data_IF_688758880264
#
_entry.id   IF_688758880264
#
_cell.length_a   1.000
_cell.length_b   1.000
_cell.length_c   1.000
_cell.angle_alpha   90.00
_cell.angle_beta   90.00
_cell.angle_gamma   90.00
#
_symmetry.space_group_name_H-M   'P 1'
#
loop_
_entity.id
_entity.type
_entity.pdbx_description
1 polymer ?
#
# COMPACT_ATOMS: atom_id res chain seq x y z
N UNK A 1 0.32 -4.24 -9.12
CA UNK A 1 1.00 -4.42 -11.22
C UNK A 1 2.19 -5.63 -10.74
N UNK A 2 2.36 -6.10 -12.08
CA UNK A 2 3.73 -7.41 -11.90
C UNK A 2 3.28 -8.31 -12.09
N UNK A 3 2.12 -9.19 -11.59
CA UNK A 3 1.98 -10.87 -11.70
C UNK A 3 1.16 -11.07 -12.44
N UNK A 4 0.87 -12.17 -13.30
CA UNK A 4 -0.18 -12.92 -14.09
C UNK A 4 -1.73 -11.98 -13.70
N UNK A 5 -1.82 -12.21 -13.03
CA UNK A 5 -3.54 -11.75 -13.00
C UNK A 5 -3.73 -10.03 -13.04
N UNK A 6 -2.79 -9.50 -12.61
CA UNK A 6 -2.66 -8.27 -12.66
C UNK A 6 -2.28 -7.53 -14.00
N UNK A 7 -1.79 -8.44 -14.93
CA UNK A 7 -1.34 -7.69 -16.61
C UNK A 7 -2.75 -8.66 -17.11
N UNK A 8 -3.24 -9.48 -16.96
CA UNK A 8 -4.97 -9.91 -17.49
C UNK A 8 -6.34 -9.13 -17.36
N UNK A 9 -5.65 -8.59 -16.13
CA UNK A 9 -6.75 -7.53 -15.92
C UNK A 9 -6.64 -6.27 -16.49
N UNK A 10 -5.05 -5.52 -16.59
CA UNK A 10 -4.71 -4.05 -17.48
C UNK A 10 -5.03 -4.27 -18.80
N UNK A 11 -4.98 -5.52 -19.05
CA UNK A 11 -4.87 -5.65 -20.97
C UNK A 11 -6.38 -5.82 -20.99
N UNK A 12 -7.54 -6.74 -20.17
CA UNK A 12 -9.03 -6.41 -20.73
C UNK A 12 -9.76 -5.16 -20.41
N UNK A 13 -8.81 -4.31 -19.65
CA UNK A 13 -9.72 -2.62 -19.51
C UNK A 13 -9.09 -1.94 -20.83
N UNK A 14 -7.99 -1.73 -20.82
CA UNK A 14 -7.86 -1.13 -21.78
C UNK A 14 -8.07 -1.95 -23.04
N UNK A 15 -7.76 -3.12 -23.37
CA UNK A 15 -8.93 -3.11 -24.54
C UNK A 15 -10.30 -2.92 -24.34
N UNK A 16 -11.10 -2.60 -23.83
CA UNK A 16 -12.15 -2.20 -23.42
C UNK A 16 -13.22 -3.65 -23.34
N UNK A 17 -12.61 -4.34 -23.07
CA UNK A 17 -13.36 -5.58 -23.14
C UNK A 17 -14.15 -5.50 -21.69
N UNK A 18 -13.75 -4.92 -20.87
CA UNK A 18 -14.63 -5.38 -19.40
C UNK A 18 -15.68 -4.38 -19.23
N UNK A 19 -16.59 -5.27 -19.59
CA UNK A 19 -17.94 -3.94 -19.90
C UNK A 19 -18.85 -3.76 -18.33
N UNK A 20 -19.16 -5.16 -17.34
CA UNK A 20 -19.53 -4.63 -16.03
C UNK A 20 -18.89 -5.82 -15.06
N UNK A 21 -18.96 -5.11 -13.91
CA UNK A 21 -18.71 -6.02 -12.54
C UNK A 21 -19.94 -6.02 -11.45
N UNK A 22 -20.11 -7.25 -11.23
CA UNK A 22 -21.61 -7.22 -10.25
C UNK A 22 -20.75 -8.03 -8.71
N UNK A 23 -20.78 -7.33 -7.80
CA UNK A 23 -20.31 -7.54 -6.40
C UNK A 23 -21.39 -8.77 -5.99
N UNK A 24 -21.14 -9.82 -5.18
CA UNK A 24 -22.53 -10.70 -5.50
C UNK A 24 -22.27 -10.81 -3.19
N UNK A 25 -23.53 -11.29 -2.71
CA UNK A 25 -23.08 -11.45 -1.58
C UNK A 25 -22.08 -12.22 -0.99
N UNK A 26 -21.50 -11.87 0.48
CA UNK A 26 -21.07 -13.37 0.70
C UNK A 26 -21.95 -14.51 1.24
N UNK A 27 -21.16 -15.92 1.70
CA UNK A 27 -22.06 -16.61 1.58
C UNK A 27 -23.14 -17.56 1.08
N UNK A 28 -22.88 -17.00 -0.36
CA UNK A 28 -23.36 -17.40 -1.73
C UNK A 28 -23.42 -19.02 -1.93
N UNK A 29 -22.48 -19.91 -1.54
CA UNK A 29 -22.00 -20.88 -2.03
C UNK A 29 -21.34 -21.91 -1.00
N UNK A 30 -21.69 -22.83 -1.29
CA UNK A 30 -21.37 -24.40 -0.19
C UNK A 30 -20.40 -24.75 0.51
N UNK A 31 -19.41 -24.08 -0.43
CA UNK A 31 -17.90 -24.47 0.02
C UNK A 31 -16.76 -23.70 0.51
N UNK A 32 -17.40 -22.27 0.76
CA UNK A 32 -16.66 -20.63 0.80
C UNK A 32 -17.81 -19.60 1.47
N UNK A 33 -17.50 -19.28 2.17
CA UNK A 33 -18.25 -18.20 2.89
C UNK A 33 -17.80 -16.75 2.00
N UNK A 34 -16.58 -16.77 1.56
CA UNK A 34 -16.02 -15.69 0.98
C UNK A 34 -16.93 -14.48 -0.50
N UNK A 35 -16.85 -13.70 -0.75
CA UNK A 35 -17.81 -12.60 -1.66
C UNK A 35 -17.38 -13.00 -2.76
N UNK A 36 -18.28 -13.13 -3.86
CA UNK A 36 -17.73 -13.41 -5.36
C UNK A 36 -18.23 -12.28 -6.54
N UNK A 37 -17.65 -12.34 -7.46
CA UNK A 37 -17.86 -11.08 -8.45
C UNK A 37 -18.25 -11.98 -9.93
N UNK A 38 -19.29 -11.10 -10.54
CA UNK A 38 -19.75 -11.83 -12.02
C UNK A 38 -18.88 -10.47 -12.61
N UNK A 39 -18.07 -10.90 -13.77
CA UNK A 39 -17.49 -10.07 -14.63
C UNK A 39 -18.58 -10.54 -16.01
N UNK A 40 -18.87 -9.99 -16.66
CA UNK A 40 -19.00 -9.21 -17.83
C UNK A 40 -18.38 -8.81 -18.53
N UNK A 41 -17.88 -9.53 -19.69
CA UNK A 41 -16.63 -9.08 -20.81
C UNK A 41 -16.96 -9.47 -22.17
N UNK A 42 -16.91 -8.49 -22.95
CA UNK A 42 -17.47 -8.70 -24.45
C UNK A 42 -16.31 -8.01 -25.12
N UNK A 43 -16.53 -8.09 -26.41
CA UNK A 43 -15.54 -7.03 -27.71
C UNK A 43 -16.58 -6.55 -28.22
N UNK A 44 -17.28 -6.85 -27.86
CA UNK A 44 -18.53 -5.94 -28.70
C UNK A 44 -19.38 -4.74 -27.88
N UNK A 45 -19.15 -3.94 -27.34
CA UNK A 45 -19.89 -3.34 -26.20
C UNK A 45 -20.91 -2.02 -26.88
N UNK A 46 -21.82 -2.15 -27.00
CA UNK A 46 -22.50 -0.94 -27.23
C UNK A 46 -22.18 0.31 -27.52
N UNK A 47 -22.32 0.89 -28.40
CA UNK A 47 -21.69 2.12 -28.27
C UNK A 47 -21.96 2.74 -26.76
N UNK A 48 -23.03 3.27 -26.45
CA UNK A 48 -23.00 3.86 -25.04
C UNK A 48 -22.14 3.59 -23.68
N UNK A 49 -21.65 1.93 -24.21
CA UNK A 49 -21.34 1.27 -23.06
C UNK A 49 -19.17 1.22 -23.63
N UNK A 50 -18.86 1.61 -24.34
CA UNK A 50 -17.58 1.90 -24.78
C UNK A 50 -16.86 2.85 -24.10
N UNK A 51 -15.39 2.46 -23.99
CA UNK A 51 -14.57 3.28 -22.79
C UNK A 51 -14.83 3.22 -21.31
N UNK A 52 -16.19 2.54 -21.15
CA UNK A 52 -16.74 2.40 -19.68
C UNK A 52 -16.97 0.57 -18.91
N UNK A 53 -16.69 1.12 -17.38
CA UNK A 53 -17.15 -0.19 -16.88
C UNK A 53 -18.31 -0.07 -16.00
N UNK A 54 -19.42 -0.85 -15.52
CA UNK A 54 -20.27 -0.61 -14.96
C UNK A 54 -20.21 -0.99 -13.71
N UNK A 55 -19.85 -0.87 -12.18
CA UNK A 55 -19.57 -1.64 -11.03
C UNK A 55 -21.36 -1.13 -10.16
N UNK A 56 -21.60 -3.03 -10.27
CA UNK A 56 -22.84 -3.52 -9.49
C UNK A 56 -22.60 -3.59 -8.37
N UNK A 57 -22.85 -3.37 -7.05
CA UNK A 57 -23.01 -3.65 -5.69
C UNK A 57 -24.03 -4.38 -5.04
N UNK A 58 -24.24 -5.37 -5.50
CA UNK A 58 -25.29 -6.42 -5.31
C UNK A 58 -24.85 -7.01 -3.49
N UNK A 59 -24.21 -6.77 -2.99
CA UNK A 59 -23.70 -7.44 -1.52
C UNK A 59 -24.56 -7.19 -0.43
N UNK A 60 -25.52 -6.60 -1.00
CA UNK A 60 -26.76 -6.42 0.51
C UNK A 60 -27.77 -6.91 -0.23
N UNK A 61 -28.22 -7.27 -1.70
CA UNK A 61 -29.53 -8.49 -2.22
C UNK A 61 -29.25 -9.64 -2.00
N UNK A 62 -29.79 -9.92 -0.66
CA UNK A 62 -30.16 -11.47 -0.40
C UNK A 62 -30.95 -11.41 0.44
N UNK A 63 -31.61 -13.27 0.60
CA UNK A 63 -32.30 -13.51 1.11
C UNK A 63 -31.83 -14.97 2.00
N UNK A 64 -32.25 -15.17 3.15
CA UNK A 64 -31.64 -15.99 4.18
C UNK A 64 -32.11 -17.39 3.35
N UNK A 65 -31.29 -18.46 3.94
CA UNK A 65 -30.99 -20.05 3.15
C UNK A 65 -30.29 -20.37 2.52
N UNK A 66 -30.11 -21.45 2.66
CA UNK A 66 -29.47 -22.45 1.51
C UNK A 66 -30.44 -22.19 0.16
N UNK A 67 -31.57 -22.03 -0.17
CA UNK A 67 -32.12 -21.85 -1.19
C UNK A 67 -33.96 -21.20 -1.66
N UNK A 68 -34.15 -20.98 -2.65
CA UNK A 68 -35.49 -20.36 -2.30
C UNK A 68 -36.45 -21.43 -1.90
N UNK A 69 -36.21 -22.70 -1.77
CA UNK A 69 -37.18 -23.84 -1.38
C UNK A 69 -36.79 -23.81 0.02
N UNK A 70 -35.72 -23.99 0.71
CA UNK A 70 -35.25 -24.40 1.83
C UNK A 70 -34.51 -22.72 2.69
N UNK A 71 -35.11 -23.09 3.96
CA UNK A 71 -34.13 -21.83 4.87
C UNK A 71 -33.01 -22.79 5.40
N UNK A 72 -33.12 -23.87 4.95
CA UNK A 72 -31.48 -24.33 5.83
C UNK A 72 -30.31 -24.05 5.14
N UNK A 73 -29.39 -23.94 6.12
CA UNK A 73 -28.13 -23.84 5.57
C UNK A 73 -27.58 -25.08 5.37
N UNK A 74 -26.67 -24.87 4.12
CA UNK A 74 -26.01 -25.58 3.45
C UNK A 74 -24.38 -25.45 3.20
N UNK A 75 -23.61 -26.19 4.11
CA UNK A 75 -22.06 -25.79 4.43
C UNK A 75 -22.01 -24.10 4.85
N UNK A 76 -21.16 -23.13 4.02
CA UNK A 76 -21.15 -22.06 4.65
C UNK A 76 -22.20 -21.18 3.62
N UNK A 77 -23.07 -22.04 2.94
CA UNK A 77 -24.05 -21.33 2.17
C UNK A 77 -25.09 -20.77 3.13
N UNK A 78 -25.29 -19.93 3.40
CA UNK A 78 -26.31 -19.21 4.41
C UNK A 78 -27.31 -17.84 3.37
N UNK A 79 -26.90 -17.74 2.29
CA UNK A 79 -27.45 -16.83 1.38
C UNK A 79 -27.69 -17.36 0.34
N UNK A 80 -29.28 -16.46 -0.56
CA UNK A 80 -29.39 -17.17 -2.21
C UNK A 80 -30.24 -15.23 -2.38
N UNK A 81 -30.14 -15.32 -3.78
CA UNK A 81 -30.59 -14.74 -4.27
C UNK A 81 -31.93 -14.91 -4.87
N UNK A 82 -33.47 -14.51 -4.83
CA UNK A 82 -34.57 -14.62 -5.40
C UNK A 82 -34.54 -14.25 -6.97
N UNK A 83 -35.47 -14.95 -7.43
CA UNK A 83 -35.57 -14.35 -8.47
C UNK A 83 -36.09 -12.88 -9.19
N UNK A 84 -37.10 -12.75 -8.06
CA UNK A 84 -36.93 -11.19 -8.13
C UNK A 84 -35.66 -10.45 -7.73
N UNK A 85 -34.94 -10.53 -7.45
CA UNK A 85 -33.86 -10.04 -6.97
C UNK A 85 -32.95 -10.26 -7.96
N UNK A 86 -32.72 -11.45 -8.64
CA UNK A 86 -32.11 -11.69 -9.73
C UNK A 86 -32.44 -10.81 -10.53
N UNK A 87 -33.95 -10.37 -10.88
CA UNK A 87 -34.75 -9.51 -12.07
C UNK A 87 -33.95 -8.11 -11.75
N UNK A 88 -33.91 -7.52 -10.33
CA UNK A 88 -33.57 -6.24 -10.52
C UNK A 88 -32.27 -5.91 -10.51
N UNK A 89 -31.03 -6.87 -10.56
CA UNK A 89 -29.82 -6.64 -10.44
C UNK A 89 -29.87 -6.75 -11.94
N UNK A 90 -30.78 -7.11 -12.94
CA UNK A 90 -30.57 -7.65 -14.73
C UNK A 90 -31.32 -6.54 -14.87
N UNK A 91 -32.20 -5.56 -14.49
CA UNK A 91 -32.44 -4.77 -14.32
C UNK A 91 -32.01 -3.39 -14.50
N UNK A 92 -30.90 -3.21 -13.11
CA UNK A 92 -30.36 -1.96 -13.19
C UNK A 92 -28.65 -2.33 -13.82
N UNK A 93 -28.37 -3.33 -14.47
CA UNK A 93 -27.77 -3.48 -15.25
C UNK A 93 -27.85 -3.15 -16.52
N UNK A 94 -29.07 -3.26 -17.31
CA UNK A 94 -29.58 -2.91 -18.45
C UNK A 94 -29.73 -1.39 -18.50
N UNK A 95 -30.17 -0.47 -17.47
CA UNK A 95 -30.66 0.56 -17.60
C UNK A 95 -28.76 1.24 -17.38
N UNK A 96 -27.94 1.29 -16.61
CA UNK A 96 -26.88 1.53 -16.62
C UNK A 96 -26.91 2.90 -16.90
N UNK A 97 -27.15 3.42 -15.63
CA UNK A 97 -27.48 4.70 -14.70
C UNK A 97 -26.60 4.84 -13.26
N UNK A 98 -26.00 5.88 -12.74
CA UNK A 98 -25.73 5.77 -11.52
C UNK A 98 -26.78 6.02 -10.48
N UNK A 99 -26.73 5.02 -9.48
CA UNK A 99 -27.10 4.85 -7.74
C UNK A 99 -26.27 4.78 -6.89
N UNK A 100 -26.61 4.52 -5.30
CA UNK A 100 -26.08 3.58 -4.63
C UNK A 100 -25.33 2.90 -4.89
N UNK A 101 -26.00 1.78 -5.39
CA UNK A 101 -25.61 0.50 -5.89
C UNK A 101 -25.33 0.33 -7.32
N UNK A 102 -24.83 1.35 -7.97
CA UNK A 102 -25.07 1.34 -9.42
C UNK A 102 -23.31 2.56 -9.75
N UNK A 103 -22.65 2.18 -10.27
CA UNK A 103 -21.44 3.55 -10.72
C UNK A 103 -21.29 2.91 -11.78
N UNK A 104 -21.04 4.17 -12.67
CA UNK A 104 -20.22 4.07 -14.34
C UNK A 104 -19.09 4.43 -14.48
N UNK A 105 -17.79 4.08 -15.04
CA UNK A 105 -16.78 4.82 -14.65
C UNK A 105 -15.58 4.30 -15.62
N UNK A 106 -14.85 5.69 -16.46
CA UNK A 106 -13.98 5.29 -17.82
C UNK A 106 -12.99 3.63 -17.04
N UNK A 107 -12.24 3.52 -18.18
CA UNK A 107 -11.35 2.82 -17.85
C UNK A 107 -10.47 3.13 -17.43
N UNK A 108 -10.00 4.48 -17.24
CA UNK A 108 -8.95 5.28 -16.76
C UNK A 108 -9.05 5.33 -14.81
N UNK A 109 -10.57 5.50 -14.80
CA UNK A 109 -10.44 5.33 -13.25
C UNK A 109 -10.32 4.28 -12.64
N UNK A 110 -9.90 3.01 -13.28
CA UNK A 110 -9.44 1.68 -12.79
C UNK A 110 -7.82 1.59 -12.30
N UNK A 111 -7.12 2.91 -13.64
CA UNK A 111 -5.74 2.49 -13.32
C UNK A 111 -5.14 4.03 -12.52
N UNK A 112 -3.82 3.19 -12.09
CA UNK A 112 -3.11 4.10 -11.44
C UNK A 112 -1.16 3.87 -12.04
N UNK A 113 -0.78 4.46 -11.83
CA UNK A 113 0.65 4.49 -12.27
C UNK A 113 1.34 4.60 -10.57
N UNK A 114 1.58 3.73 -10.16
CA UNK A 114 2.95 2.77 -9.37
C UNK A 114 3.87 4.10 -9.39
N UNK A 115 4.39 4.89 -8.52
CA UNK A 115 5.50 5.96 -8.11
C UNK A 115 6.02 5.14 -7.03
N UNK A 116 7.77 5.53 -7.20
CA UNK A 116 8.78 5.05 -6.46
C UNK A 116 8.98 6.28 -5.71
N UNK A 117 8.84 6.08 -4.34
CA UNK A 117 9.07 7.73 -3.45
C UNK A 117 10.67 6.92 -2.60
N UNK A 118 11.65 7.65 -3.07
CA UNK A 118 12.97 7.33 -2.24
C UNK A 118 13.13 8.64 -0.83
N UNK A 119 13.63 8.31 -0.54
CA UNK A 119 14.11 8.95 0.76
C UNK A 119 15.56 8.95 1.33
N UNK A 120 15.99 9.74 1.88
CA UNK A 120 17.75 9.94 1.66
C UNK A 120 18.18 8.77 2.88
N UNK A 121 19.58 8.37 2.33
CA UNK A 121 20.30 7.57 3.39
C UNK A 121 20.68 8.54 4.30
N UNK A 122 20.66 8.00 5.85
CA UNK A 122 21.06 9.27 6.77
C UNK A 122 22.29 8.01 7.65
N UNK A 123 23.24 8.38 7.53
CA UNK A 123 24.34 7.82 8.19
C UNK A 123 24.74 8.64 9.61
N UNK A 124 24.67 7.79 10.64
CA UNK A 124 26.04 8.29 12.12
C UNK A 124 26.99 7.15 11.65
N UNK A 125 28.23 7.55 11.97
CA UNK A 125 29.56 7.22 12.15
C UNK A 125 30.19 7.58 13.39
N UNK A 126 30.55 5.46 13.48
CA UNK A 126 30.92 5.93 14.91
C UNK A 126 31.96 4.61 14.72
N UNK A 127 33.34 5.38 15.56
CA UNK A 127 34.36 3.84 15.68
C UNK A 127 34.49 3.45 17.36
N UNK A 128 34.15 1.98 17.40
CA UNK A 128 34.26 1.13 19.04
C UNK A 128 35.07 -0.06 18.54
N UNK A 129 35.57 -0.11 19.58
CA UNK A 129 37.19 -1.47 19.68
C UNK A 129 36.16 -2.80 19.12
N UNK A 130 35.60 -3.07 19.52
CA UNK A 130 34.72 -4.08 18.60
C UNK A 130 34.24 -4.38 17.16
N UNK A 131 34.12 -2.75 17.10
CA UNK A 131 33.79 -2.52 14.96
C UNK A 131 35.30 -2.55 14.35
N UNK A 132 36.28 -1.99 15.19
CA UNK A 132 37.31 -2.14 14.91
C UNK A 132 37.69 -3.17 14.94
N UNK A 133 37.75 -4.48 15.62
CA UNK A 133 38.08 -5.33 15.90
C UNK A 133 37.83 -6.51 14.60
N UNK A 134 36.51 -6.31 14.89
CA UNK A 134 35.70 -6.95 13.52
C UNK A 134 36.15 -6.44 11.94
N UNK A 135 36.76 -5.55 12.06
CA UNK A 135 36.76 -4.66 10.67
C UNK A 135 38.24 -4.86 10.18
N UNK A 136 39.43 -5.61 11.55
CA UNK A 136 40.78 -5.67 11.23
C UNK A 136 40.46 -7.22 10.80
N UNK A 137 39.72 -8.28 11.32
CA UNK A 137 39.84 -9.47 11.19
C UNK A 137 39.51 -9.44 9.87
N UNK A 138 38.89 -9.17 9.25
CA UNK A 138 38.41 -9.38 7.19
C UNK A 138 39.69 -8.45 6.83
N UNK A 139 39.95 -7.45 6.92
CA UNK A 139 40.91 -6.49 6.17
C UNK A 139 42.04 -6.36 7.09
N UNK A 140 43.19 -7.28 7.56
CA UNK A 140 44.47 -7.24 8.40
C UNK A 140 45.39 -6.25 7.54
N UNK A 141 45.59 -6.46 7.13
CA UNK A 141 46.45 -5.44 5.72
C UNK A 141 46.60 -3.72 5.92
N UNK A 142 44.86 -3.44 6.42
CA UNK A 142 44.48 -2.28 6.68
C UNK A 142 44.70 -1.70 7.80
N UNK A 143 45.58 -2.73 8.72
CA UNK A 143 45.73 -2.19 10.24
C UNK A 143 46.28 -0.65 10.86
N UNK A 144 47.19 -0.02 10.10
CA UNK A 144 47.87 0.96 9.96
C UNK A 144 46.86 2.14 9.56
N UNK A 145 46.32 1.95 8.55
CA UNK A 145 44.93 3.22 8.24
C UNK A 145 44.29 3.32 8.68
N UNK A 146 43.41 2.29 9.39
CA UNK A 146 42.42 2.38 9.98
C UNK A 146 42.99 2.56 12.03
N UNK A 147 44.23 2.52 12.23
CA UNK A 147 44.75 3.04 13.40
C UNK A 147 44.67 4.10 13.08
N UNK A 148 44.98 5.25 12.35
CA UNK A 148 45.49 6.12 11.55
C UNK A 148 43.83 7.05 12.04
N UNK A 149 43.03 6.27 11.30
CA UNK A 149 41.40 6.81 11.10
C UNK A 149 40.85 7.17 12.69
N UNK A 150 41.28 6.11 13.61
CA UNK A 150 40.93 6.40 14.94
C UNK A 150 41.72 7.59 15.78
N UNK A 151 42.89 7.47 15.82
CA UNK A 151 43.33 8.26 16.13
C UNK A 151 42.80 10.23 15.59
N UNK A 152 42.87 9.95 14.19
CA UNK A 152 42.27 11.43 13.91
C UNK A 152 41.12 11.59 13.92
N UNK A 153 39.67 10.68 14.15
CA UNK A 153 38.42 11.12 14.03
C UNK A 153 37.88 10.91 15.59
N UNK A 154 38.70 9.82 16.58
CA UNK A 154 38.43 9.74 17.57
C UNK A 154 37.23 8.66 17.67
N UNK A 155 36.41 8.53 18.72
CA UNK A 155 35.16 7.85 18.76
C UNK A 155 34.10 8.45 19.59
N UNK A 156 33.65 9.35 19.25
CA UNK A 156 32.40 10.05 19.69
C UNK A 156 31.74 10.26 18.47
N UNK A 157 30.59 10.14 18.34
CA UNK A 157 29.33 10.18 17.33
C UNK A 157 29.35 11.32 16.08
N UNK A 158 29.37 10.78 15.01
CA UNK A 158 29.17 12.34 14.15
C UNK A 158 28.37 11.90 13.01
N UNK A 159 27.30 12.74 13.12
CA UNK A 159 26.33 12.27 12.49
C UNK A 159 26.10 13.19 10.81
N UNK A 160 26.97 13.86 10.48
CA UNK A 160 27.85 13.93 9.17
C UNK A 160 28.57 13.02 8.18
N UNK A 161 28.32 11.92 7.76
CA UNK A 161 28.75 10.72 7.09
C UNK A 161 29.48 11.50 5.96
N UNK A 162 29.51 12.76 5.41
CA UNK A 162 30.24 13.26 3.88
C UNK A 162 31.14 14.24 4.58
N UNK A 163 31.41 14.65 5.92
CA UNK A 163 32.52 15.39 6.37
C UNK A 163 33.39 14.53 6.62
N UNK A 164 32.90 13.22 6.79
CA UNK A 164 34.13 12.08 7.94
C UNK A 164 34.62 11.42 6.65
N UNK A 165 33.87 10.76 5.36
CA UNK A 165 34.44 10.38 4.26
C UNK A 165 35.13 10.96 3.59
N UNK A 166 35.04 12.68 3.74
CA UNK A 166 36.12 13.61 2.87
C UNK A 166 37.68 13.48 3.71
N UNK A 167 37.37 13.65 5.01
CA UNK A 167 38.46 13.25 6.13
C UNK A 167 39.08 12.35 5.41
N UNK A 168 38.29 10.97 5.78
CA UNK A 168 39.14 9.68 5.96
C UNK A 168 39.75 9.95 4.30
N UNK A 169 39.42 10.21 2.97
CA UNK A 169 39.57 10.23 1.79
C UNK A 169 41.04 11.02 1.79
N UNK A 170 40.85 12.18 2.24
CA UNK A 170 42.17 13.37 2.74
C UNK A 170 43.39 12.49 3.69
N UNK A 171 43.18 11.94 4.19
CA UNK A 171 44.11 10.88 5.42
C UNK A 171 44.74 10.15 4.49
N UNK A 172 43.78 9.01 3.99
CA UNK A 172 44.38 8.30 3.20
C UNK A 172 45.32 8.66 1.91
N UNK A 173 45.10 10.07 1.59
CA UNK A 173 45.58 9.90 0.20
C UNK A 173 47.04 10.51 0.84
N UNK A 174 47.12 11.55 2.41
CA UNK A 174 48.33 12.13 2.45
C UNK A 174 49.40 10.54 3.10
N UNK A 175 48.48 9.53 3.42
CA UNK A 175 49.45 8.32 3.38
C UNK A 175 49.77 7.23 2.24
N UNK A 176 49.44 8.16 0.78
CA UNK A 176 49.68 7.17 0.06
C UNK A 176 48.70 5.66 -0.11
N UNK A 177 47.81 5.36 0.32
CA UNK A 177 47.26 4.31 0.68
C UNK A 177 45.57 4.06 -0.92
N UNK A 178 45.95 3.22 -1.02
CA UNK A 178 44.87 3.27 -1.73
C UNK A 178 43.40 2.02 -1.96
N UNK A 179 42.83 2.44 -0.84
CA UNK A 179 41.55 1.21 -0.68
C UNK A 179 40.80 1.22 -2.34
N UNK A 180 40.56 -0.12 -1.94
CA UNK A 180 39.52 -0.96 -2.92
C UNK A 180 38.30 -0.53 -2.60
N UNK A 181 37.00 -0.71 -3.39
CA UNK A 181 35.67 -0.26 -3.32
C UNK A 181 35.40 -0.64 -2.68
N UNK A 182 35.70 -2.13 -2.78
CA UNK A 182 34.93 -3.49 -1.67
C UNK A 182 35.50 -3.09 -0.04
N UNK A 183 36.64 -2.50 0.05
CA UNK A 183 37.44 -2.14 1.30
C UNK A 183 36.53 -0.90 1.97
N UNK A 184 36.23 -0.17 0.98
CA UNK A 184 35.47 1.38 1.41
C UNK A 184 34.14 1.08 1.39
N UNK A 185 33.54 0.25 1.12
CA UNK A 185 31.90 -0.21 1.43
C UNK A 185 31.68 -1.35 2.93
N UNK A 186 33.09 -2.38 2.89
CA UNK A 186 33.37 -2.76 4.31
C UNK A 186 33.27 -2.15 5.42
N UNK A 187 34.42 -0.96 5.30
CA UNK A 187 34.48 -0.05 6.19
C UNK A 187 33.19 0.73 6.36
N UNK A 188 32.24 1.42 6.01
CA UNK A 188 31.33 2.16 5.61
C UNK A 188 30.21 0.71 6.23
N UNK A 189 30.14 -0.35 6.24
CA UNK A 189 29.00 -0.66 6.83
C UNK A 189 29.49 -1.35 8.04
N UNK A 190 30.82 -0.95 8.23
CA UNK A 190 31.02 -1.28 10.21
C UNK A 190 30.91 -0.39 11.14
N UNK A 191 31.41 0.93 10.23
CA UNK A 191 31.31 2.31 11.15
C UNK A 191 30.37 2.83 11.02
N UNK A 192 29.25 2.80 10.22
CA UNK A 192 27.80 3.64 10.01
C UNK A 192 26.65 2.51 10.53
N UNK A 193 26.06 3.64 10.79
CA UNK A 193 24.46 2.89 11.06
C UNK A 193 23.18 4.17 10.46
N UNK A 194 22.30 3.61 10.15
CA UNK A 194 21.25 4.64 9.88
C UNK A 194 20.47 5.21 11.32
N UNK A 195 20.84 6.43 10.87
CA UNK A 195 20.25 7.73 11.97
C UNK A 195 19.03 8.45 11.22
N UNK A 196 18.15 8.88 12.03
CA UNK A 196 17.02 9.87 11.56
C UNK A 196 17.82 11.30 11.63
N UNK A 197 18.48 11.40 12.66
CA UNK A 197 18.83 12.90 12.90
C UNK A 197 19.97 13.32 12.58
N UNK A 198 20.75 12.27 11.82
CA UNK A 198 21.88 12.50 11.19
C UNK A 198 21.89 13.14 9.54
N UNK A 199 22.62 13.52 8.89
CA UNK A 199 22.75 14.20 7.58
C UNK A 199 22.78 13.20 6.80
N UNK A 200 22.05 13.65 5.35
CA UNK A 200 21.51 12.80 4.24
C UNK A 200 23.05 13.00 3.46
N UNK A 201 23.30 11.34 3.29
CA UNK A 201 24.48 11.25 2.46
C UNK A 201 24.14 11.19 0.85
N UNK A 202 25.67 11.84 0.44
CA UNK A 202 25.42 13.01 -0.70
C UNK A 202 25.62 12.01 -1.87
N UNK A 203 25.29 11.69 -2.98
CA UNK A 203 25.17 11.15 -4.19
C UNK A 203 26.59 11.71 -4.59
N UNK A 204 27.96 11.10 -4.94
CA UNK A 204 29.04 11.06 -5.86
C UNK A 204 29.21 12.39 -5.58
N UNK A 205 29.40 13.20 -4.70
CA UNK A 205 29.96 14.62 -4.18
C UNK A 205 29.20 15.52 -5.44
N UNK A 206 28.23 15.15 -5.93
CA UNK A 206 27.04 15.89 -6.96
C UNK A 206 26.31 16.80 -5.83
N UNK A 207 26.30 17.85 -5.32
CA UNK A 207 25.01 18.64 -4.85
C UNK A 207 24.13 18.55 -5.37
N UNK A 208 22.85 18.57 -4.69
CA UNK A 208 21.47 18.09 -5.01
C UNK A 208 21.03 16.56 -5.26
N UNK A 209 21.67 15.67 -4.79
CA UNK A 209 21.12 14.31 -5.30
C UNK A 209 21.28 13.63 -3.70
N UNK A 210 20.73 12.73 -3.09
CA UNK A 210 21.19 11.80 -1.90
C UNK A 210 20.93 10.82 -2.65
N UNK A 211 21.46 9.67 -1.91
CA UNK A 211 22.18 8.50 -1.40
C UNK A 211 20.38 8.23 -1.10
N UNK A 212 19.61 7.22 -2.14
CA UNK A 212 18.41 6.60 -0.91
C UNK A 212 18.63 5.71 -0.14
N UNK A 213 17.55 5.16 0.97
CA UNK A 213 17.47 4.45 1.76
C UNK A 213 16.52 3.25 1.18
N UNK A 214 16.78 2.13 1.27
CA UNK A 214 16.48 0.99 0.82
C UNK A 214 15.19 0.89 1.66
N UNK A 215 15.29 1.04 3.04
CA UNK A 215 14.35 0.90 4.25
C UNK A 215 13.49 1.66 4.41
N UNK A 216 13.59 3.03 3.72
CA UNK A 216 12.62 3.80 3.89
C UNK A 216 12.19 4.43 2.53
N UNK A 217 12.10 3.44 1.39
CA UNK A 217 11.62 3.93 0.14
C UNK A 217 10.65 3.22 0.39
N UNK A 218 9.75 3.91 -0.18
CA UNK A 218 8.15 4.01 -0.26
C UNK A 218 7.26 3.53 -1.58
N UNK A 219 6.01 3.64 -1.74
CA UNK A 219 5.30 3.64 -2.59
C UNK A 219 4.15 4.18 -2.66
N UNK A 220 4.11 5.33 -3.95
CA UNK A 220 2.45 5.61 -4.09
C UNK A 220 1.74 5.40 -5.20
N UNK A 221 0.49 5.09 -5.23
CA UNK A 221 -0.75 5.14 -6.42
C UNK A 221 -1.49 6.06 -6.46
N UNK A 222 -1.02 6.45 -7.46
CA UNK A 222 -1.52 8.14 -8.42
C UNK A 222 -2.39 7.16 -9.39
N UNK A 223 -4.11 7.88 -9.17
CA UNK A 223 -4.81 7.73 -10.34
C UNK A 223 -4.01 8.09 -11.68
N UNK A 224 -4.53 7.50 -12.88
CA UNK A 224 -4.06 7.89 -14.21
C UNK A 224 -4.77 9.28 -14.59
N UNK A 225 -6.08 9.85 -14.12
CA UNK A 225 -6.25 10.90 -14.39
C UNK A 225 -5.27 12.43 -13.41
N UNK A 226 -4.50 11.66 -12.34
CA UNK A 226 -3.93 12.56 -11.79
C UNK A 226 -2.61 13.08 -12.28
N UNK A 227 -2.09 14.32 -11.87
CA UNK A 227 -0.98 14.49 -11.90
C UNK A 227 0.19 14.34 -11.07
N UNK A 228 1.53 13.69 -11.50
CA UNK A 228 2.29 12.90 -10.62
C UNK A 228 3.00 13.51 -9.50
N UNK A 229 3.04 15.42 -10.36
CA UNK A 229 3.74 16.18 -9.62
C UNK A 229 3.22 16.45 -8.68
N UNK A 230 1.87 16.93 -8.86
CA UNK A 230 0.77 17.63 -8.39
C UNK A 230 0.17 16.89 -6.83
N UNK A 231 -0.24 15.51 -7.13
CA UNK A 231 0.24 14.73 -6.11
C UNK A 231 1.27 14.45 -5.05
N UNK A 232 2.33 14.25 -5.67
CA UNK A 232 2.95 14.13 -4.69
C UNK A 232 3.57 15.39 -3.56
N UNK A 233 3.48 16.71 -4.36
CA UNK A 233 3.80 17.98 -3.51
C UNK A 233 2.28 17.91 -2.41
N UNK A 234 0.74 17.56 -2.92
CA UNK A 234 -0.13 17.57 -2.31
C UNK A 234 0.05 16.26 -0.99
N UNK A 235 0.40 15.10 -1.46
CA UNK A 235 -0.16 14.14 -0.28
C UNK A 235 1.54 13.54 -0.13
N UNK A 236 2.64 13.56 -0.26
CA UNK A 236 4.09 13.23 0.17
C UNK A 236 4.71 14.43 0.63
N UNK A 237 4.82 15.50 -0.05
CA UNK A 237 5.90 16.64 0.30
C UNK A 237 5.45 17.06 2.18
N UNK A 238 4.24 17.15 1.80
CA UNK A 238 4.21 17.75 3.38
C UNK A 238 4.48 17.04 5.02
N UNK A 239 4.65 15.80 4.54
CA UNK A 239 5.14 14.73 5.49
C UNK A 239 6.48 14.40 5.72
N UNK A 240 7.15 14.23 3.66
CA UNK A 240 8.56 14.07 4.13
C UNK A 240 9.24 15.01 2.99
N UNK A 241 9.72 16.01 3.12
CA UNK A 241 9.91 17.41 2.68
C UNK A 241 11.03 16.89 1.52
N UNK A 242 12.09 15.68 1.89
CA UNK A 242 13.18 15.75 1.31
C UNK A 242 13.02 14.50 0.60
N UNK A 243 12.11 14.12 0.35
CA UNK A 243 11.73 12.50 -0.36
C UNK A 243 11.75 13.20 -1.87
N UNK A 244 12.19 12.27 -3.01
CA UNK A 244 11.98 12.61 -4.58
C UNK A 244 11.26 11.33 -4.96
N UNK A 245 10.92 11.43 -6.33
CA UNK A 245 10.52 10.49 -7.11
C UNK A 245 11.64 10.18 -8.01
N UNK A 246 11.17 7.85 -8.02
CA UNK A 246 12.22 7.59 -9.06
C UNK A 246 11.75 6.77 -10.46
N UNK A 247 11.07 8.39 -11.13
CA UNK A 247 10.43 8.56 -12.31
C UNK A 247 10.91 7.27 -13.54
N UNK A 248 11.91 6.38 -13.36
CA UNK A 248 12.25 5.09 -13.61
C UNK A 248 11.83 3.92 -13.60
N UNK A 249 10.79 4.11 -12.56
CA UNK A 249 10.55 2.68 -11.74
C UNK A 249 9.02 2.74 -12.02
N UNK A 250 8.34 3.42 -12.21
CA UNK A 250 7.30 4.05 -12.13
C UNK A 250 6.32 2.67 -13.07
N UNK A 251 5.27 2.43 -12.30
CA UNK A 251 4.64 1.18 -13.73
C UNK A 251 3.33 1.37 -13.25
N UNK A 252 2.74 0.75 -14.18
CA UNK A 252 0.62 1.68 -14.29
C UNK A 252 0.48 0.14 -14.17
N UNK A 253 -1.05 0.12 -13.23
CA UNK A 253 -1.43 -1.12 -12.61
C UNK A 253 -2.73 -0.65 -13.13
N UNK A 254 -3.34 -1.54 -12.97
CA UNK A 254 -4.84 -1.08 -12.66
C UNK A 254 -5.61 -2.12 -11.65
N UNK A 255 -6.66 -1.72 -10.34
CA UNK A 255 -7.67 -2.31 -9.42
C UNK A 255 -8.90 -1.60 -9.92
N UNK A 256 -9.68 -2.80 -8.98
CA UNK A 256 -10.60 -2.67 -8.92
C UNK A 256 -11.59 -2.61 -7.70
N UNK A 257 -11.64 -1.94 -7.21
CA UNK A 257 -12.22 -1.62 -5.72
C UNK A 257 -13.46 -1.04 -5.11
N UNK A 258 -14.26 -1.71 -4.78
CA UNK A 258 -15.72 -1.51 -4.66
C UNK A 258 -16.22 -0.91 -3.67
N UNK A 259 -15.01 -0.95 -2.28
CA UNK A 259 -15.27 -0.46 -1.27
C UNK A 259 -15.13 1.31 -1.49
N UNK A 260 -13.75 1.32 -2.56
CA UNK A 260 -13.75 2.78 -2.73
C UNK A 260 -14.75 3.53 -3.83
N UNK A 261 -15.25 3.14 -3.89
CA UNK A 261 -16.47 3.28 -5.09
C UNK A 261 -18.09 3.47 -4.26
N UNK A 262 -18.12 2.79 -3.40
CA UNK A 262 -19.29 2.22 -2.62
C UNK A 262 -19.35 2.48 -1.12
N UNK A 263 -18.35 2.41 -0.54
CA UNK A 263 -18.48 2.78 0.79
C UNK A 263 -18.84 4.04 1.42
N UNK A 264 -19.95 3.68 2.05
CA UNK A 264 -20.75 4.85 2.84
C UNK A 264 -19.96 5.44 4.01
N UNK A 265 -19.43 6.26 4.81
CA UNK A 265 -18.91 6.34 5.70
C UNK A 265 -20.20 6.55 7.03
N UNK A 266 -20.83 5.34 7.96
CA UNK A 266 -21.78 5.45 8.95
C UNK A 266 -20.95 5.54 10.19
N UNK A 267 -20.98 6.96 10.42
CA UNK A 267 -20.70 7.94 11.82
C UNK A 267 -21.27 6.45 12.72
N UNK A 268 -20.31 6.86 13.92
CA UNK A 268 -20.69 5.36 15.09
C UNK A 268 -22.29 6.57 15.58
N UNK A 269 -23.05 5.92 16.63
CA UNK A 269 -23.95 6.07 17.52
C UNK A 269 -23.73 7.11 18.50
N UNK A 270 -24.26 8.02 18.43
CA UNK A 270 -24.30 8.88 20.15
C UNK A 270 -24.13 8.12 21.22
N UNK A 271 -23.46 8.64 22.25
CA UNK A 271 -23.31 7.48 23.50
C UNK A 271 -24.71 7.89 24.38
N UNK A 272 -25.40 8.64 23.80
CA UNK A 272 -26.94 8.75 24.63
C UNK A 272 -27.68 7.84 23.95
N UNK A 273 -27.54 7.32 22.35
CA UNK A 273 -29.21 6.55 21.90
C UNK A 273 -28.31 5.16 22.78
N UNK A 274 -26.93 5.09 22.52
CA UNK A 274 -26.67 3.56 23.13
C UNK A 274 -27.00 3.34 24.51
N UNK A 275 -26.51 4.48 25.33
CA UNK A 275 -27.88 4.36 26.99
C UNK A 275 -29.00 4.11 26.89
N UNK A 276 -29.48 4.65 26.09
CA UNK A 276 -31.43 4.48 25.79
C UNK A 276 -31.17 3.24 25.67
N UNK A 277 -30.91 2.51 24.82
CA UNK A 277 -31.10 1.34 24.05
C UNK A 277 -30.29 0.44 25.09
N UNK A 278 -29.76 0.11 25.79
CA UNK A 278 -29.38 -0.13 27.22
C UNK A 278 -30.10 -0.51 28.34
N UNK A 279 -30.79 0.55 28.51
CA UNK A 279 -31.64 0.53 29.27
C UNK A 279 -33.10 -0.14 28.86
N UNK A 280 -33.72 0.32 27.76
CA UNK A 280 -34.73 -1.02 27.39
C UNK A 280 -34.44 -2.52 27.25
N UNK A 281 -32.84 -2.51 27.12
CA UNK A 281 -32.67 -3.71 26.70
C UNK A 281 -32.77 -4.21 28.27
N UNK A 282 -32.52 -3.58 29.19
CA UNK A 282 -32.43 -3.87 30.79
C UNK A 282 -33.66 -4.17 31.28
N UNK A 283 -34.26 -3.42 30.89
CA UNK A 283 -36.06 -3.05 31.42
C UNK A 283 -36.83 -4.75 30.81
N UNK A 284 -36.53 -5.11 29.73
CA UNK A 284 -37.01 -6.20 28.90
C UNK A 284 -36.36 -7.46 29.58
N UNK A 285 -34.73 -7.64 29.95
CA UNK A 285 -34.35 -8.78 30.46
C UNK A 285 -35.18 -8.88 31.65
N UNK A 286 -35.08 -8.09 32.55
CA UNK A 286 -35.75 -7.90 33.75
C UNK A 286 -37.22 -8.15 33.46
N UNK A 287 -37.69 -7.76 32.48
CA UNK A 287 -39.69 -8.66 32.64
C UNK A 287 -39.61 -9.81 31.99
N UNK A 288 -38.58 -9.74 31.35
CA UNK A 288 -38.27 -11.74 30.91
C UNK A 288 -37.70 -12.66 32.00
N UNK A 289 -37.48 -12.32 33.30
CA UNK A 289 -36.46 -12.61 33.98
C UNK A 289 -38.16 -12.90 34.98
N UNK A 290 -38.34 -11.89 35.27
CA UNK A 290 -39.97 -11.87 36.51
C UNK A 290 -41.06 -13.03 35.84
N UNK A 291 -41.18 -13.18 34.80
CA UNK A 291 -42.35 -14.24 33.90
C UNK A 291 -42.09 -15.24 33.93
N UNK A 292 -40.30 -15.86 34.29
CA UNK A 292 -40.14 -17.32 35.08
C UNK A 292 -40.08 -17.38 36.14
N UNK A 293 -40.44 -16.55 36.96
CA UNK A 293 -40.16 -16.70 38.17
C UNK A 293 -41.74 -16.54 38.69
N UNK A 294 -42.55 -16.18 38.10
CA UNK A 294 -43.96 -16.84 38.77
C UNK A 294 -44.61 -18.12 37.95
#
# INVERSE_FOLDING_TARGET
>A
AGSGESNIRRWIIESDWLEAIIALPEQMFYNTGIGTFIWIVTNRKAERRKGKIHLLDARDMWTAGGSEESKRSLGDKRRHLTGSQIDDIVRLYGRQADSEMSKILDNADFGYTRVTVERPLRLRYQMTVDDKARFLDACPYLLDDVQAIDKALGREPADDWNAVSSSIDTLLRSRESRWTAREKKRFRSVFTRTDSEAQPVARNGRVARYEPDPALRDFESVPLKDDIGAFFDREVHPYVPDAWLDRGKDRVGYEINFNRHFYTYTPPRSLEVIDEELKEAEEEILRLLRAITE
#
